data_IF_352917103544
#
_entry.id   IF_352917103544
#
_cell.length_a   1.000
_cell.length_b   1.000
_cell.length_c   1.000
_cell.angle_alpha   90.00
_cell.angle_beta   90.00
_cell.angle_gamma   90.00
#
_symmetry.space_group_name_H-M   'P 1'
#
loop_
_entity.id
_entity.type
_entity.pdbx_description
1 polymer ?
#
# COMPACT_ATOMS: atom_id res chain seq x y z
N UNK A 1 -4.68 -2.50 0.95
CA UNK A 1 -5.58 -2.28 1.55
C UNK A 1 -6.15 -3.65 2.62
N UNK A 2 -6.11 -3.46 3.69
CA UNK A 2 -6.44 -4.18 4.50
C UNK A 2 -8.19 -4.13 4.68
N UNK A 3 -8.65 -4.91 3.63
CA UNK A 3 -10.10 -5.43 3.53
C UNK A 3 -10.47 -6.58 3.78
N UNK A 4 -9.95 -7.29 4.64
CA UNK A 4 -9.61 -8.81 5.30
C UNK A 4 -9.52 -9.57 4.05
N UNK A 5 -9.31 -10.77 4.59
CA UNK A 5 -9.32 -12.20 3.58
C UNK A 5 -8.25 -12.03 3.11
N UNK A 6 -7.98 -12.41 1.92
CA UNK A 6 -6.70 -12.04 1.18
C UNK A 6 -5.46 -10.95 0.91
N UNK A 7 -6.64 -10.30 1.00
CA UNK A 7 -6.41 -8.41 1.09
C UNK A 7 -5.31 -8.13 1.76
N UNK A 8 -5.97 -8.66 3.77
CA UNK A 8 -4.74 -8.49 4.42
C UNK A 8 -3.57 -9.47 4.50
N UNK A 9 -3.98 -10.37 3.84
CA UNK A 9 -2.44 -11.25 3.73
C UNK A 9 -1.35 -10.79 3.11
N UNK A 10 -1.88 -9.93 1.58
CA UNK A 10 -0.83 -8.51 1.03
C UNK A 10 -0.58 -7.20 1.42
N UNK A 11 -1.49 -6.93 2.56
CA UNK A 11 -1.41 -5.65 3.34
C UNK A 11 -0.35 -6.29 4.40
N UNK A 12 -0.39 -7.27 5.13
CA UNK A 12 0.60 -7.90 5.83
C UNK A 12 2.11 -7.79 5.12
N UNK A 13 2.16 -8.82 4.00
CA UNK A 13 3.07 -8.67 3.59
C UNK A 13 3.98 -7.61 2.83
N UNK A 14 3.64 -6.63 2.66
CA UNK A 14 3.44 -5.34 2.18
C UNK A 14 4.88 -4.84 3.53
N UNK A 15 3.83 -4.38 4.84
CA UNK A 15 4.67 -3.83 5.94
C UNK A 15 5.63 -4.54 6.26
N UNK A 16 5.75 -6.32 6.46
CA UNK A 16 6.55 -7.01 6.65
C UNK A 16 7.84 -6.66 5.20
N UNK A 17 7.98 -6.62 4.49
CA UNK A 17 8.87 -6.05 3.38
C UNK A 17 9.04 -4.96 3.73
N UNK A 18 8.72 -3.73 4.01
CA UNK A 18 8.61 -2.53 4.30
C UNK A 18 9.89 -2.47 5.56
N UNK A 19 9.03 -3.02 6.99
CA UNK A 19 9.78 -3.45 7.67
C UNK A 19 11.18 -4.19 7.51
N UNK A 20 11.49 -4.75 6.83
CA UNK A 20 12.64 -5.43 6.42
C UNK A 20 13.46 -4.76 5.54
N UNK A 21 13.11 -3.52 4.62
CA UNK A 21 13.63 -2.87 4.13
C UNK A 21 13.86 -3.61 2.81
N UNK A 22 13.01 -4.32 2.34
CA UNK A 22 12.57 -4.86 1.15
C UNK A 22 11.99 -4.66 -0.10
N UNK A 23 11.27 -2.93 0.45
CA UNK A 23 10.29 -3.59 -0.59
C UNK A 23 10.75 -2.54 -2.12
N UNK A 24 11.86 -2.26 -2.28
CA UNK A 24 12.97 -1.23 -3.46
C UNK A 24 12.93 -2.56 -4.60
N UNK A 25 13.49 -3.40 -3.97
CA UNK A 25 13.62 -5.26 -4.47
C UNK A 25 12.38 -5.57 -4.71
N UNK A 26 11.63 -5.79 -4.14
CA UNK A 26 10.27 -6.88 -3.96
C UNK A 26 8.92 -6.36 -4.31
N UNK A 27 8.65 -4.63 -4.14
CA UNK A 27 7.40 -4.61 -4.79
C UNK A 27 6.58 -4.54 -6.44
N UNK A 28 7.80 -4.05 -6.76
CA UNK A 28 7.16 -4.34 -8.38
C UNK A 28 7.31 -5.48 -8.85
N UNK A 29 8.39 -6.28 -8.71
CA UNK A 29 8.67 -7.88 -8.93
C UNK A 29 7.31 -8.57 -8.30
N UNK A 30 6.87 -8.38 -7.13
CA UNK A 30 5.20 -9.06 -6.52
C UNK A 30 4.30 -8.73 -7.79
N UNK A 31 4.18 -7.28 -8.05
CA UNK A 31 3.33 -6.95 -9.06
C UNK A 31 3.17 -7.47 -10.43
N UNK A 32 4.67 -7.45 -10.86
CA UNK A 32 4.64 -8.33 -12.27
C UNK A 32 4.29 -9.51 -12.10
N UNK A 33 4.81 -10.75 -11.13
CA UNK A 33 4.73 -11.97 -10.60
C UNK A 33 3.16 -11.92 -10.40
N UNK A 34 2.03 -10.85 -9.96
CA UNK A 34 1.02 -11.54 -9.71
C UNK A 34 -0.27 -10.96 -11.44
N UNK A 35 0.36 -10.22 -11.65
CA UNK A 35 -0.61 -9.62 -12.76
C UNK A 35 -0.01 -9.51 -14.35
N UNK A 36 1.15 -9.82 -14.40
CA UNK A 36 1.88 -10.21 -15.72
C UNK A 36 2.04 -11.93 -15.55
N UNK A 37 2.60 -12.58 -14.77
CA UNK A 37 3.13 -13.77 -14.83
C UNK A 37 2.21 -14.49 -14.50
N UNK A 38 0.81 -14.52 -13.65
CA UNK A 38 -0.46 -14.87 -13.24
C UNK A 38 0.59 -15.72 -12.13
N UNK A 39 1.45 -15.75 -11.66
CA UNK A 39 1.53 -16.98 -10.56
C UNK A 39 0.98 -17.03 -9.17
N UNK A 40 0.64 -18.35 -9.14
CA UNK A 40 -0.12 -18.50 -8.02
C UNK A 40 0.25 -17.95 -6.39
N UNK A 41 0.58 -16.99 -5.80
CA UNK A 41 1.38 -16.57 -4.80
C UNK A 41 0.18 -16.37 -4.03
N UNK A 42 -0.02 -17.06 -3.42
CA UNK A 42 -1.78 -16.45 -2.12
C UNK A 42 -1.29 -16.77 -0.97
N UNK A 43 -0.97 -17.83 -0.87
CA UNK A 43 -0.69 -18.28 0.42
C UNK A 43 0.89 -17.85 1.13
N UNK A 44 0.76 -17.62 2.45
CA UNK A 44 2.40 -17.36 2.73
C UNK A 44 3.56 -17.97 2.44
N UNK A 45 3.02 -19.16 2.40
CA UNK A 45 4.54 -19.73 1.74
C UNK A 45 4.72 -19.57 0.65
N UNK A 46 4.40 -19.54 -0.02
CA UNK A 46 4.52 -19.36 -1.62
C UNK A 46 5.14 -18.17 -1.69
N UNK A 47 4.29 -16.82 -1.01
CA UNK A 47 5.12 -15.20 -0.55
C UNK A 47 6.16 -15.50 -0.03
N UNK A 48 6.63 -16.33 0.93
CA UNK A 48 7.71 -16.65 1.51
C UNK A 48 8.92 -17.04 1.01
N UNK A 49 8.40 -17.48 -0.09
CA UNK A 49 9.65 -18.43 -1.24
C UNK A 49 9.67 -17.04 -2.22
N UNK A 50 8.57 -16.35 -2.78
CA UNK A 50 8.66 -15.54 -3.64
C UNK A 50 9.61 -14.27 -3.13
N UNK A 51 9.46 -13.91 -1.48
CA UNK A 51 10.37 -12.64 -1.25
C UNK A 51 11.91 -13.45 -0.90
N UNK A 52 12.23 -15.05 -0.72
CA UNK A 52 13.21 -15.26 -0.50
C UNK A 52 14.06 -15.66 -2.12
N UNK A 53 13.25 -15.92 -3.55
CA UNK A 53 14.19 -15.53 -4.76
C UNK A 53 14.28 -14.29 -5.03
N UNK A 54 13.87 -13.05 -4.21
CA UNK A 54 14.69 -11.72 -4.30
C UNK A 54 15.55 -11.64 -3.30
N UNK A 55 16.12 -12.16 -2.43
CA UNK A 55 17.04 -11.94 -1.65
C UNK A 55 16.52 -11.61 -0.06
N UNK A 56 15.41 -12.03 0.34
CA UNK A 56 14.54 -11.61 1.56
C UNK A 56 15.12 -13.05 2.46
N UNK A 57 15.64 -13.01 3.70
CA UNK A 57 15.70 -14.49 4.17
C UNK A 57 14.23 -15.02 4.73
N UNK A 58 13.93 -15.62 4.16
CA UNK A 58 12.48 -16.75 4.33
C UNK A 58 12.34 -17.13 6.05
N UNK A 59 13.27 -16.97 6.50
CA UNK A 59 12.88 -17.49 8.34
C UNK A 59 12.68 -15.83 9.16
N UNK A 60 13.54 -15.02 8.71
CA UNK A 60 13.10 -13.52 8.79
C UNK A 60 11.93 -13.03 8.23
N UNK A 61 11.67 -13.32 7.18
CA UNK A 61 10.54 -12.98 6.63
C UNK A 61 9.06 -13.50 7.41
N UNK A 62 9.23 -14.70 7.38
CA UNK A 62 8.18 -15.48 8.44
C UNK A 62 7.50 -14.79 9.77
N UNK A 63 8.76 -14.58 10.44
CA UNK A 63 8.82 -13.88 11.81
C UNK A 63 8.89 -12.89 11.79
N UNK A 64 8.98 -11.70 10.62
CA UNK A 64 8.19 -10.30 11.13
C UNK A 64 7.47 -10.54 10.29
N UNK A 65 6.54 -11.43 9.93
CA UNK A 65 5.38 -11.32 9.65
C UNK A 65 4.25 -11.68 10.57
N UNK A 66 4.54 -12.19 11.68
CA UNK A 66 3.56 -12.00 13.21
C UNK A 66 4.27 -10.86 13.88
N UNK A 67 5.32 -10.37 13.91
CA UNK A 67 5.98 -9.49 14.67
C UNK A 67 4.90 -8.25 15.59
N UNK A 68 5.27 -7.52 16.19
CA UNK A 68 4.64 -6.63 17.26
C UNK A 68 4.42 -5.33 15.75
N UNK A 69 5.31 -4.75 15.43
CA UNK A 69 5.37 -4.05 14.53
C UNK A 69 4.45 -4.13 13.37
N UNK A 70 4.69 -5.15 12.64
CA UNK A 70 3.86 -5.50 11.46
C UNK A 70 2.03 -5.48 11.73
N UNK A 71 1.90 -6.47 13.30
CA UNK A 71 0.29 -6.40 13.75
C UNK A 71 0.00 -4.71 13.80
N UNK A 72 0.62 -4.12 14.22
CA UNK A 72 0.41 -2.56 14.59
C UNK A 72 0.09 -1.60 13.37
N UNK A 73 1.11 -2.06 12.02
CA UNK A 73 0.88 -1.24 11.04
C UNK A 73 -0.46 -1.53 10.27
N UNK A 74 -0.67 -3.10 10.07
CA UNK A 74 -1.86 -3.61 10.11
C UNK A 74 -3.31 -2.83 10.24
N UNK A 75 -3.18 -3.33 11.71
CA UNK A 75 -4.26 -3.07 12.63
C UNK A 75 -4.49 -1.05 12.43
N UNK A 76 -3.75 -0.18 12.27
CA UNK A 76 -3.62 0.94 11.67
C UNK A 76 -4.39 1.44 10.63
N UNK A 77 -3.50 0.69 9.44
CA UNK A 77 -4.16 0.73 8.05
C UNK A 77 -5.78 0.10 8.11
N UNK A 78 -5.88 -0.91 8.57
CA UNK A 78 -7.35 -1.14 8.75
C UNK A 78 -8.38 -0.04 9.61
N UNK A 79 -8.04 0.56 10.37
CA UNK A 79 -8.52 1.77 11.16
C UNK A 79 -8.75 3.17 10.02
N UNK A 80 -7.29 3.30 9.40
CA UNK A 80 -7.57 4.50 8.50
C UNK A 80 -8.50 4.62 7.67
N UNK A 81 -8.43 2.69 6.96
CA UNK A 81 -9.29 2.61 5.67
C UNK A 81 -10.50 2.87 6.12
N UNK A 82 -11.32 2.44 7.23
CA UNK A 82 -12.64 2.15 7.24
C UNK A 82 -12.93 3.83 8.16
N UNK A 83 -11.95 4.59 8.23
CA UNK A 83 -12.31 5.98 8.73
C UNK A 83 -12.52 7.12 7.39
N UNK A 84 -11.67 6.86 6.25
CA UNK A 84 -11.56 7.36 4.92
C UNK A 84 -12.82 6.78 4.19
N UNK A 85 -13.07 5.84 4.55
CA UNK A 85 -14.47 5.13 4.22
C UNK A 85 -13.90 4.46 2.64
N UNK A 86 -12.59 4.16 2.62
CA UNK A 86 -11.79 3.62 1.44
C UNK A 86 -12.69 2.33 0.80
N UNK A 87 -13.44 2.49 -0.12
CA UNK A 87 -14.51 1.00 -0.88
C UNK A 87 -13.45 0.49 -2.08
N UNK A 88 -12.57 0.61 -2.30
CA UNK A 88 -11.68 0.25 -3.46
C UNK A 88 -10.20 1.02 -3.56
N UNK A 89 -9.45 0.25 -4.52
CA UNK A 89 -8.23 0.65 -5.04
C UNK A 89 -8.33 0.95 -6.95
N UNK A 90 -7.11 2.05 -7.10
CA UNK A 90 -6.85 3.15 -6.57
C UNK A 90 -7.56 3.81 -5.76
N UNK A 91 -7.40 4.13 -4.70
CA UNK A 91 -7.70 5.18 -3.39
C UNK A 91 -6.79 6.39 -3.42
N UNK A 92 -6.56 7.62 -3.50
CA UNK A 92 -5.59 8.64 -2.53
C UNK A 92 -6.69 9.37 -1.87
N UNK A 93 -5.71 9.68 -0.66
CA UNK A 93 -6.15 10.30 0.47
C UNK A 93 -4.76 11.17 0.55
N UNK A 94 -5.62 12.87 0.11
CA UNK A 94 -4.85 14.15 0.67
C UNK A 94 -4.94 14.42 2.19
N UNK A 95 -3.62 14.83 2.98
CA UNK A 95 -3.91 15.39 4.42
C UNK A 95 -5.06 15.07 5.23
N UNK A 96 -5.82 13.16 4.93
CA UNK A 96 -6.56 13.14 5.81
C UNK A 96 -8.01 13.85 5.74
N UNK A 97 -7.92 14.68 4.69
CA UNK A 97 -9.24 15.17 4.49
C UNK A 97 -9.96 15.11 3.19
N UNK A 98 -9.28 15.03 1.94
CA UNK A 98 -9.57 14.52 0.54
C UNK A 98 -9.37 13.12 0.15
N UNK A 99 -10.63 12.63 -0.34
CA UNK A 99 -10.42 11.57 -0.97
C UNK A 99 -10.78 11.39 -2.14
N UNK A 100 -9.79 10.70 -3.03
CA UNK A 100 -9.66 11.10 -4.36
C UNK A 100 -9.95 9.70 -5.13
N UNK A 101 -10.77 9.36 -5.82
CA UNK A 101 -11.17 8.32 -6.94
C UNK A 101 -10.36 8.47 -8.24
N UNK A 102 -10.17 7.38 -9.19
CA UNK A 102 -9.95 7.98 -10.77
C UNK A 102 -11.52 8.31 -11.09
N UNK A 103 -11.72 9.40 -11.89
CA UNK A 103 -12.55 9.86 -12.66
C UNK A 103 -12.82 8.81 -14.10
N UNK A 104 -14.08 9.13 -14.36
CA UNK A 104 -14.55 8.15 -15.44
C UNK A 104 -12.81 8.15 -16.71
N UNK A 105 -12.71 7.25 -17.94
CA UNK A 105 -11.55 7.46 -18.56
C UNK A 105 -11.76 8.54 -19.26
N UNK A 106 -12.98 9.25 -19.74
CA UNK A 106 -12.86 10.49 -20.46
C UNK A 106 -12.68 11.38 -19.82
N UNK A 107 -12.64 11.58 -18.25
CA UNK A 107 -12.41 12.86 -17.23
C UNK A 107 -10.66 12.51 -17.01
N UNK A 108 -9.79 11.48 -18.07
CA UNK A 108 -8.47 11.37 -17.60
C UNK A 108 -8.56 10.07 -16.79
N UNK A 109 -9.05 9.55 -16.25
CA UNK A 109 -8.73 8.21 -15.27
C UNK A 109 -8.11 8.32 -14.59
N UNK A 110 -7.18 7.46 -14.01
CA UNK A 110 -6.02 7.41 -13.42
C UNK A 110 -5.00 8.62 -13.52
N UNK A 111 -4.60 8.88 -14.58
CA UNK A 111 -4.11 10.16 -14.85
C UNK A 111 -4.66 11.47 -14.31
N UNK A 112 -5.55 11.42 -14.42
CA UNK A 112 -6.96 12.75 -14.03
C UNK A 112 -6.73 12.64 -12.50
N UNK A 113 -6.66 11.42 -12.29
CA UNK A 113 -6.76 11.20 -10.76
C UNK A 113 -5.61 11.68 -9.50
N UNK A 114 -4.33 11.95 -10.87
CA UNK A 114 -2.79 12.28 -9.73
C UNK A 114 -2.61 13.70 -10.25
N UNK A 115 -3.86 14.04 -11.25
CA UNK A 115 -3.78 16.05 -11.43
C UNK A 115 -4.56 16.46 -10.18
N UNK A 116 -5.51 15.83 -9.98
CA UNK A 116 -6.35 16.28 -8.91
C UNK A 116 -5.69 16.24 -7.08
N UNK A 117 -4.62 14.93 -7.37
CA UNK A 117 -4.21 15.15 -5.62
C UNK A 117 -3.05 16.22 -5.77
N UNK A 118 -2.32 16.18 -7.19
CA UNK A 118 -1.47 17.44 -6.98
C UNK A 118 -1.92 18.94 -6.88
N UNK A 119 -3.14 19.15 -7.03
CA UNK A 119 -4.09 20.51 -6.85
C UNK A 119 -4.26 20.72 -5.52
N UNK A 120 -4.82 19.28 -4.95
CA UNK A 120 -4.90 19.22 -3.25
C UNK A 120 -3.66 19.36 -2.36
N UNK A 121 -2.64 18.64 -3.23
CA UNK A 121 -1.40 18.76 -1.88
C UNK A 121 -0.78 20.10 -1.98
N UNK A 122 -0.84 20.91 -3.39
CA UNK A 122 -0.98 22.46 -3.71
C UNK A 122 -1.46 23.13 -2.87
N UNK A 123 -2.64 23.08 -2.79
CA UNK A 123 -3.52 24.13 -1.94
C UNK A 123 -3.56 23.87 -0.22
N UNK A 124 -3.17 22.29 0.31
CA UNK A 124 -3.18 22.43 1.63
C UNK A 124 -1.34 22.86 2.10
N UNK A 125 -0.62 22.71 1.15
CA UNK A 125 1.22 23.81 1.55
C UNK A 125 0.57 25.12 1.29
N UNK A 126 -0.31 26.01 0.31
CA UNK A 126 -0.28 27.12 0.77
C UNK A 126 -1.25 27.95 1.86
N UNK A 127 -2.34 26.67 2.39
CA UNK A 127 -3.07 27.03 3.73
C UNK A 127 -2.33 26.75 4.75
N UNK A 128 -1.32 25.75 4.78
CA UNK A 128 0.18 25.64 5.92
C UNK A 128 0.70 27.28 6.20
N UNK A 129 0.01 28.03 7.08
CA UNK A 129 0.83 29.18 7.97
C UNK A 129 2.01 28.74 8.07
N UNK A 130 3.12 29.57 7.86
CA UNK A 130 4.18 29.50 7.95
C UNK A 130 4.58 28.88 9.65
N UNK A 131 5.74 28.35 10.09
CA UNK A 131 5.82 28.24 11.46
C UNK A 131 6.18 29.80 11.78
N UNK A 132 5.69 30.27 12.71
CA UNK A 132 6.41 31.29 13.28
C UNK A 132 7.49 30.89 13.54
N UNK A 133 8.63 32.27 12.92
CA UNK A 133 9.91 32.10 12.96
C UNK A 133 10.35 32.11 14.54
#
# INVERSE_FOLDING_TARGET
AAFGGVWEVYARVYYTAETMGALDKTHDALFEALHTERRPVSKIEDLADFYAEHGVDKAQFLSTLDSFPVNAKVATARERAAAWNIEGTPTMVVAGKYRVMAPPQERGGFKGMLEIVDRLIARERAARKPAAA
#
